data_IF_641082325217
#
_entry.id   IF_641082325217
#
_cell.length_a   1.000
_cell.length_b   1.000
_cell.length_c   1.000
_cell.angle_alpha   90.00
_cell.angle_beta   90.00
_cell.angle_gamma   90.00
#
_symmetry.space_group_name_H-M   'P 1'
#
loop_
_entity.id
_entity.type
_entity.pdbx_description
1 polymer ?
#
# COMPACT_ATOMS: atom_id res chain seq x y z
N UNK A 1 10.43 -14.84 13.90
CA UNK A 1 10.33 -14.81 13.12
C UNK A 1 10.56 -15.08 13.25
N UNK A 2 10.10 -15.51 13.10
CA UNK A 2 9.57 -15.03 12.40
C UNK A 2 9.41 -15.37 12.01
N UNK A 3 9.19 -15.89 11.76
CA UNK A 3 8.83 -16.12 11.23
C UNK A 3 8.90 -16.07 10.71
N UNK A 4 8.65 -16.11 10.86
CA UNK A 4 8.35 -16.23 10.24
C UNK A 4 8.27 -16.22 10.35
N UNK A 5 7.82 -16.00 10.81
CA UNK A 5 7.64 -15.63 10.06
C UNK A 5 7.48 -15.58 10.04
N UNK A 6 6.93 -14.99 10.93
CA UNK A 6 6.55 -15.00 10.60
C UNK A 6 5.77 -14.78 11.08
N UNK A 7 6.23 -14.37 11.19
CA UNK A 7 4.98 -13.46 11.07
C UNK A 7 4.90 -13.63 10.44
N UNK A 8 4.31 -12.95 10.59
CA UNK A 8 4.03 -12.88 9.66
C UNK A 8 3.54 -13.16 8.46
N UNK A 9 3.92 -13.09 8.34
CA UNK A 9 3.24 -13.07 7.78
C UNK A 9 2.97 -13.81 7.66
N UNK A 10 2.76 -13.84 7.25
CA UNK A 10 2.31 -13.73 7.09
C UNK A 10 1.44 -13.48 6.68
N UNK A 11 1.50 -13.70 6.73
CA UNK A 11 1.19 -13.71 6.13
C UNK A 11 0.98 -13.24 5.41
N UNK A 12 1.13 -13.10 5.17
CA UNK A 12 1.32 -13.14 4.25
C UNK A 12 1.04 -13.61 3.44
N UNK A 13 1.03 -13.42 3.35
CA UNK A 13 1.62 -13.55 2.65
C UNK A 13 2.33 -13.64 2.34
N UNK A 14 0.69 -14.11 1.71
CA UNK A 14 1.72 -14.66 1.24
C UNK A 14 2.34 -13.55 0.21
N UNK A 15 2.26 -13.05 0.17
CA UNK A 15 3.46 -11.64 -0.51
C UNK A 15 4.38 -12.10 -0.15
N UNK A 16 5.36 -11.65 -0.93
CA UNK A 16 6.82 -12.02 -0.57
C UNK A 16 6.76 -12.68 1.27
N UNK A 17 8.39 -13.54 1.75
CA UNK A 17 8.57 -13.24 2.86
C UNK A 17 9.26 -11.92 3.41
N UNK A 18 8.20 -11.90 4.63
CA UNK A 18 8.84 -10.73 4.96
C UNK A 18 7.77 -8.96 4.61
N UNK A 19 7.26 -9.32 3.81
CA UNK A 19 6.18 -8.24 3.13
C UNK A 19 4.91 -7.89 4.05
N UNK A 20 4.78 -6.67 4.25
CA UNK A 20 3.50 -6.07 4.87
C UNK A 20 2.67 -5.61 4.33
N UNK A 21 0.96 -5.90 4.63
CA UNK A 21 0.29 -4.88 3.37
C UNK A 21 0.04 -3.66 4.09
N UNK A 22 -0.14 -2.50 3.18
CA UNK A 22 -0.51 -0.93 3.38
C UNK A 22 -1.26 -0.89 2.55
N UNK A 23 -2.55 -0.22 3.41
CA UNK A 23 -3.40 0.71 2.91
C UNK A 23 -3.30 2.29 2.78
N UNK A 24 -3.01 2.65 1.00
CA UNK A 24 -2.43 4.05 1.06
C UNK A 24 -3.81 4.52 0.19
N UNK A 25 -4.36 5.68 1.01
CA UNK A 25 -5.43 6.40 1.03
C UNK A 25 -5.11 7.90 -0.14
N UNK A 26 -5.38 8.17 -0.72
CA UNK A 26 -4.99 8.92 -1.77
C UNK A 26 -6.23 10.17 -1.73
N UNK A 27 -5.57 11.48 -2.63
CA UNK A 27 -6.42 12.66 -2.61
C UNK A 27 -5.47 13.50 -3.80
N UNK A 28 -6.63 13.58 -4.74
CA UNK A 28 -6.21 14.47 -5.72
C UNK A 28 -5.67 15.75 -5.63
N UNK A 29 -5.32 16.46 -6.07
CA UNK A 29 -4.52 17.71 -6.21
C UNK A 29 -5.80 18.12 -7.61
N UNK A 30 -5.82 19.72 -7.27
CA UNK A 30 -6.37 20.15 -8.87
C UNK A 30 -6.01 19.55 -9.99
N UNK A 31 -4.70 20.06 -10.02
CA UNK A 31 -4.06 19.73 -10.87
C UNK A 31 -4.03 17.61 -11.43
N UNK A 32 -3.65 17.33 -10.43
CA UNK A 32 -3.89 15.46 -10.66
C UNK A 32 -5.27 15.27 -10.64
N UNK A 33 -6.13 15.60 -10.43
CA UNK A 33 -7.69 15.18 -11.06
C UNK A 33 -7.65 15.35 -12.68
N UNK A 34 -6.96 15.83 -13.73
CA UNK A 34 -7.47 16.32 -14.42
C UNK A 34 -6.47 15.26 -15.37
N UNK A 35 -5.39 14.50 -14.65
CA UNK A 35 -4.73 13.47 -15.21
C UNK A 35 -4.88 12.12 -15.14
N UNK A 36 -5.87 12.15 -14.67
CA UNK A 36 -6.95 10.50 -14.04
C UNK A 36 -6.24 9.91 -15.57
N UNK A 37 -5.96 8.68 -15.69
CA UNK A 37 -5.27 7.73 -17.01
C UNK A 37 -4.95 6.39 -16.56
N UNK A 38 -5.33 5.38 -17.82
CA UNK A 38 -3.80 4.25 -17.28
C UNK A 38 -2.73 4.28 -17.07
N UNK A 39 -2.11 5.30 -17.91
CA UNK A 39 -0.73 5.78 -17.81
C UNK A 39 -0.13 6.00 -16.82
N UNK A 40 -0.99 6.48 -15.92
CA UNK A 40 -0.70 7.44 -14.63
C UNK A 40 -0.53 5.99 -13.50
N UNK A 41 -1.91 4.86 -13.69
CA UNK A 41 -1.85 4.10 -12.92
C UNK A 41 -0.49 2.99 -13.14
N UNK A 42 -0.04 2.81 -14.30
CA UNK A 42 1.18 2.23 -14.52
C UNK A 42 2.47 2.37 -14.20
N UNK A 43 2.23 3.77 -14.39
CA UNK A 43 3.66 4.43 -13.60
C UNK A 43 3.50 4.61 -12.10
N UNK A 44 2.48 4.49 -11.38
CA UNK A 44 2.31 4.34 -10.13
C UNK A 44 2.76 2.57 -9.48
N UNK A 45 2.36 1.67 -10.50
CA UNK A 45 2.58 0.14 -10.04
C UNK A 45 4.06 -0.01 -10.44
N UNK A 46 4.93 0.35 -11.35
CA UNK A 46 6.24 0.62 -11.78
C UNK A 46 7.00 1.15 -10.76
N UNK A 47 6.45 2.34 -10.20
CA UNK A 47 7.37 2.91 -9.34
C UNK A 47 7.39 1.70 -7.75
N UNK A 48 5.96 1.56 -7.44
CA UNK A 48 6.14 -0.03 -6.53
C UNK A 48 7.08 -0.87 -6.35
N UNK A 49 7.05 -0.89 -7.90
CA UNK A 49 7.54 -2.55 -7.85
C UNK A 49 8.85 -2.21 -7.95
N UNK A 50 9.47 -0.98 -8.11
CA UNK A 50 11.13 -0.48 -8.32
C UNK A 50 11.40 -0.60 -6.54
N UNK A 51 10.42 -0.26 -5.86
CA UNK A 51 10.94 -0.21 -4.16
C UNK A 51 10.54 -1.30 -3.69
N UNK A 52 10.54 -2.54 -4.99
CA UNK A 52 10.48 -3.95 -3.50
C UNK A 52 9.09 -4.46 -2.90
N UNK A 53 7.81 -3.71 -4.15
CA UNK A 53 6.73 -3.53 -3.33
C UNK A 53 5.84 -4.49 -4.33
N UNK A 54 4.44 -4.59 -4.25
CA UNK A 54 3.26 -5.07 -4.88
C UNK A 54 2.22 -4.33 -4.83
N UNK A 55 1.88 -3.74 -5.75
CA UNK A 55 0.25 -3.28 -5.84
C UNK A 55 -0.73 -4.28 -6.13
N UNK A 56 -1.31 -4.58 -5.19
CA UNK A 56 -2.53 -5.68 -4.77
C UNK A 56 -3.79 -5.56 -5.40
N UNK A 57 -4.39 -4.01 -5.09
CA UNK A 57 -5.77 -3.57 -5.80
C UNK A 57 -5.63 -2.09 -5.26
N UNK A 58 -6.56 -1.66 -6.45
CA UNK A 58 -6.62 0.07 -6.37
C UNK A 58 -8.14 0.25 -6.70
N UNK A 59 -8.71 0.94 -5.61
CA UNK A 59 -10.18 1.77 -6.20
C UNK A 59 -10.54 3.24 -5.93
N UNK A 60 -10.77 3.17 -7.25
CA UNK A 60 -11.35 4.59 -6.95
C UNK A 60 -12.96 5.54 -5.95
N UNK A 61 -12.92 5.87 -5.10
CA UNK A 61 -13.56 6.39 -4.28
C UNK A 61 -14.26 7.83 -4.96
N UNK A 62 -15.74 7.76 -4.22
CA UNK A 62 -16.46 8.73 -4.19
C UNK A 62 -16.05 9.22 -2.43
N UNK A 63 -16.05 10.65 -2.14
CA UNK A 63 -15.65 11.52 -0.90
C UNK A 63 -14.82 12.29 -0.69
N UNK A 64 -14.66 12.14 0.57
CA UNK A 64 -13.43 12.99 1.03
C UNK A 64 -11.71 11.97 0.21
N UNK A 65 -12.05 10.75 0.33
CA UNK A 65 -10.92 10.10 -0.11
C UNK A 65 -11.02 10.06 -1.62
N UNK A 66 -10.37 10.10 -2.32
CA UNK A 66 -10.18 9.88 -3.84
C UNK A 66 -9.94 8.26 -4.52
N UNK A 67 -9.45 7.82 -3.31
CA UNK A 67 -8.82 6.20 -4.16
C UNK A 67 -8.05 5.58 -2.92
N UNK A 68 -8.12 4.26 -3.34
CA UNK A 68 -7.19 3.95 -1.70
C UNK A 68 -6.34 2.82 -3.31
N UNK A 69 -5.30 2.43 -2.48
CA UNK A 69 -3.99 1.54 -3.05
C UNK A 69 -3.97 0.07 -1.73
N UNK A 70 -4.05 -1.13 -2.21
CA UNK A 70 -3.16 -1.92 -1.47
C UNK A 70 -2.55 -2.71 -1.96
N UNK A 71 -1.31 -2.28 -1.08
CA UNK A 71 0.12 -2.51 -1.66
C UNK A 71 1.04 -3.63 -0.48
N UNK A 72 1.75 -4.68 -1.15
CA UNK A 72 2.24 -4.89 0.02
C UNK A 72 3.90 -4.63 -0.32
N UNK A 73 4.79 -4.41 0.92
CA UNK A 73 6.09 -3.28 0.94
C UNK A 73 7.07 -4.20 2.13
N UNK A 74 8.46 -3.95 1.68
CA UNK A 74 9.33 -4.75 2.62
C UNK A 74 9.36 -4.17 3.94
N UNK A 75 9.15 -2.86 4.10
CA UNK A 75 9.29 -2.06 5.78
C UNK A 75 8.68 -0.84 5.52
N UNK A 76 8.76 -0.30 6.60
CA UNK A 76 8.23 0.78 6.45
C UNK A 76 8.80 1.62 6.05
N UNK A 77 10.20 1.88 5.94
CA UNK A 77 11.03 3.00 4.94
C UNK A 77 11.09 2.93 3.36
N UNK A 78 10.52 1.49 2.89
CA UNK A 78 10.06 1.34 1.61
C UNK A 78 8.61 2.11 1.81
N UNK A 79 7.65 1.71 2.92
CA UNK A 79 6.36 2.62 2.50
C UNK A 79 6.54 3.69 2.65
N UNK A 80 7.37 4.53 3.52
CA UNK A 80 7.54 6.32 3.27
C UNK A 80 8.07 6.55 1.88
N UNK A 81 8.93 5.76 1.77
CA UNK A 81 9.39 6.12 0.19
C UNK A 81 8.37 6.33 -0.71
N UNK A 82 7.86 5.06 -0.74
CA UNK A 82 6.63 4.91 -1.66
C UNK A 82 5.54 5.84 -1.72
N UNK A 83 5.04 6.32 -0.67
CA UNK A 83 3.93 6.86 0.09
C UNK A 83 4.74 8.88 -0.27
N UNK A 84 5.49 9.25 -0.41
CA UNK A 84 6.19 10.48 -0.48
C UNK A 84 6.45 10.92 -1.79
N UNK A 85 7.09 8.96 -2.33
CA UNK A 85 7.34 9.26 -3.78
C UNK A 85 6.23 9.32 -4.82
N UNK A 86 5.30 8.87 -4.99
CA UNK A 86 4.03 8.66 -5.69
C UNK A 86 3.64 10.12 -5.29
N UNK A 87 3.58 10.85 -4.22
CA UNK A 87 2.96 12.23 -4.02
C UNK A 87 3.72 12.65 -5.08
N UNK A 88 5.08 13.41 -5.01
CA UNK A 88 6.00 13.99 -5.63
C UNK A 88 6.18 13.28 -7.44
N UNK A 89 5.51 11.84 -8.04
CA UNK A 89 5.68 11.42 -8.80
C UNK A 89 4.05 12.18 -9.32
N UNK A 90 3.15 11.72 -8.99
CA UNK A 90 1.89 11.95 -9.44
C UNK A 90 0.41 13.03 -9.16
N UNK A 91 1.06 13.71 -8.13
CA UNK A 91 0.49 15.12 -7.28
C UNK A 91 -0.57 14.42 -5.97
N UNK A 92 -0.78 13.36 -5.88
CA UNK A 92 -1.81 12.71 -5.59
C UNK A 92 -1.15 12.71 -3.75
N UNK A 93 -1.49 13.22 -3.04
CA UNK A 93 -1.15 13.36 -1.06
C UNK A 93 -1.96 11.70 -0.66
N UNK A 94 -1.25 11.12 -0.28
CA UNK A 94 -0.86 9.52 0.26
C UNK A 94 -0.87 9.48 1.88
N UNK A 95 -2.35 9.32 2.67
CA UNK A 95 -1.88 8.30 3.97
C UNK A 95 -2.24 7.30 3.94
N UNK A 96 -0.79 6.81 4.41
CA UNK A 96 -0.49 5.70 4.54
C UNK A 96 -0.93 4.43 5.30
N UNK A 97 -1.25 4.09 6.00
CA UNK A 97 -1.12 2.76 7.38
C UNK A 97 -0.75 1.76 6.68
N UNK A 98 -0.09 0.78 7.66
CA UNK A 98 -0.01 -0.62 7.95
C UNK A 98 -1.33 -1.34 8.05
N UNK A 99 -1.73 -2.41 7.39
CA UNK A 99 -2.76 -3.31 7.57
C UNK A 99 -2.56 -5.15 7.79
N UNK A 100 -3.89 -5.35 8.65
CA UNK A 100 -3.59 -6.72 8.53
C UNK A 100 -5.25 -6.87 8.51
N UNK A 101 -5.21 -8.48 8.04
CA UNK A 101 -6.59 -8.64 7.12
C UNK A 101 -7.97 -9.19 9.04
N UNK A 102 -8.59 -9.18 9.02
CA UNK A 102 -8.92 -9.58 10.14
C UNK A 102 -9.22 -10.94 10.87
N UNK A 103 -8.82 -11.78 9.40
CA UNK A 103 -8.44 -13.24 10.04
C UNK A 103 -7.16 -13.33 10.99
N UNK A 104 -6.25 -12.62 10.28
CA UNK A 104 -4.95 -12.09 10.68
C UNK A 104 -4.84 -11.35 12.35
N UNK A 105 -5.94 -10.38 12.46
CA UNK A 105 -5.79 -9.39 13.31
C UNK A 105 -6.45 -10.49 14.47
N UNK A 106 -7.59 -11.40 14.62
CA UNK A 106 -7.88 -12.07 15.35
C UNK A 106 -7.02 -13.13 16.22
N UNK A 107 -6.38 -13.46 14.73
CA UNK A 107 -5.31 -14.47 15.65
C UNK A 107 -4.43 -14.02 16.08
N UNK A 108 -3.90 -12.47 16.16
CA UNK A 108 -3.16 -11.74 17.15
C UNK A 108 -3.73 -11.60 18.27
N UNK A 109 -4.96 -11.18 18.56
CA UNK A 109 -5.54 -10.95 19.51
C UNK A 109 -6.40 -12.21 20.70
N UNK A 110 -5.38 -13.50 20.10
CA UNK A 110 -6.09 -14.37 20.84
C UNK A 110 -4.88 -14.80 22.06
N UNK A 111 -5.56 -15.12 23.30
CA UNK A 111 -4.44 -14.81 24.53
C UNK A 111 -4.47 -13.46 24.81
N UNK A 112 -5.00 -12.62 24.59
CA UNK A 112 -4.90 -11.27 24.64
C UNK A 112 -6.16 -10.63 25.71
#
# INVERSE_FOLDING_TARGET
MLLDHGPFNHGRSEGGVGMATYMMFGEYSRDSVKQISARRTNKATDFIKKNGGELKSGYALLGDTDLVLIVDLPDTEQAMKVSVGLTKLLGISFTTAPAVTFEDFDKLMEGV
#
